data_IF_658204101413
#
_entry.id   IF_658204101413
#
_cell.length_a   1.000
_cell.length_b   1.000
_cell.length_c   1.000
_cell.angle_alpha   90.00
_cell.angle_beta   90.00
_cell.angle_gamma   90.00
#
_symmetry.space_group_name_H-M   'P 1'
#
loop_
_entity.id
_entity.type
_entity.pdbx_description
1 polymer ?
#
# COMPACT_ATOMS: atom_id res chain seq x y z
N UNK A 1 -29.46 -36.25 -51.39
CA UNK A 1 -30.26 -35.71 -50.61
C UNK A 1 -29.03 -35.77 -49.30
N UNK A 2 -28.73 -34.76 -49.48
CA UNK A 2 -28.86 -33.14 -48.99
C UNK A 2 -29.35 -32.76 -47.28
N UNK A 3 -29.11 -32.44 -46.66
CA UNK A 3 -28.69 -31.77 -45.50
C UNK A 3 -27.54 -31.49 -44.50
N UNK A 4 -26.82 -30.44 -44.70
CA UNK A 4 -26.99 -29.28 -44.12
C UNK A 4 -27.45 -28.93 -42.69
N UNK A 5 -26.49 -28.75 -42.24
CA UNK A 5 -26.51 -27.17 -41.76
C UNK A 5 -25.95 -27.43 -40.23
N UNK A 6 -25.01 -25.82 -40.07
CA UNK A 6 -24.17 -26.05 -39.07
C UNK A 6 -24.54 -25.54 -37.68
N UNK A 7 -23.69 -25.81 -36.88
CA UNK A 7 -23.80 -24.90 -35.48
C UNK A 7 -22.94 -23.90 -35.08
N UNK A 8 -21.82 -23.26 -35.14
CA UNK A 8 -21.22 -21.82 -35.11
C UNK A 8 -21.49 -22.13 -33.42
N UNK A 9 -20.34 -22.61 -32.81
CA UNK A 9 -19.90 -21.65 -31.48
C UNK A 9 -19.45 -20.54 -31.56
N UNK A 10 -20.86 -19.87 -31.38
CA UNK A 10 -20.64 -18.29 -31.26
C UNK A 10 -19.38 -18.26 -30.01
N UNK A 11 -18.54 -17.74 -30.30
CA UNK A 11 -17.56 -17.11 -29.47
C UNK A 11 -18.34 -16.13 -28.70
N UNK A 12 -18.65 -16.32 -27.51
CA UNK A 12 -19.45 -15.03 -26.76
C UNK A 12 -18.18 -14.23 -26.19
N UNK A 13 -18.16 -12.97 -27.11
CA UNK A 13 -17.27 -12.03 -26.85
C UNK A 13 -17.54 -11.81 -25.57
N UNK A 14 -17.51 -12.16 -24.26
CA UNK A 14 -17.81 -11.27 -22.64
C UNK A 14 -17.69 -10.10 -23.18
N UNK A 15 -18.52 -9.01 -23.07
CA UNK A 15 -18.91 -7.62 -23.11
C UNK A 15 -17.66 -7.50 -22.02
N UNK A 16 -16.79 -6.25 -21.83
CA UNK A 16 -16.16 -6.01 -20.97
C UNK A 16 -16.97 -5.83 -19.68
N UNK A 17 -16.46 -6.36 -19.33
CA UNK A 17 -17.69 -6.28 -17.54
C UNK A 17 -17.70 -5.10 -17.32
N UNK A 18 -18.37 -4.12 -17.27
CA UNK A 18 -18.24 -2.70 -16.59
C UNK A 18 -18.40 -3.09 -15.36
N UNK A 19 -17.55 -2.84 -14.45
CA UNK A 19 -17.95 -2.38 -12.84
C UNK A 19 -18.55 -2.21 -12.18
N UNK A 20 -19.80 -3.26 -11.48
CA UNK A 20 -20.98 -2.73 -11.27
C UNK A 20 -21.19 -1.63 -10.23
N UNK A 21 -20.49 -0.85 -9.67
CA UNK A 21 -20.74 0.59 -9.06
C UNK A 21 -20.10 1.56 -10.02
N UNK A 22 -20.04 1.50 -11.37
CA UNK A 22 -19.55 2.48 -12.23
C UNK A 22 -20.50 3.42 -12.21
N UNK A 23 -20.58 4.77 -12.02
CA UNK A 23 -21.42 5.69 -11.98
C UNK A 23 -22.24 5.97 -10.89
N UNK A 24 -21.96 5.06 -9.71
CA UNK A 24 -22.73 4.77 -8.53
C UNK A 24 -22.11 6.16 -7.56
N UNK A 25 -23.59 6.75 -7.16
CA UNK A 25 -23.42 7.79 -6.43
C UNK A 25 -22.71 7.40 -5.04
N UNK A 26 -22.80 5.78 -4.47
CA UNK A 26 -21.98 5.50 -3.22
C UNK A 26 -20.46 6.06 -3.46
N UNK A 27 -20.08 6.02 -4.51
CA UNK A 27 -18.63 6.54 -4.68
C UNK A 27 -18.21 7.83 -4.24
N UNK A 28 -19.08 8.72 -4.86
CA UNK A 28 -19.01 10.29 -4.58
C UNK A 28 -19.37 10.39 -3.12
N UNK A 29 -20.29 9.79 -2.67
CA UNK A 29 -20.75 9.86 -1.03
C UNK A 29 -19.41 9.54 -0.03
N UNK A 30 -19.04 8.34 -0.63
CA UNK A 30 -17.27 7.78 0.02
C UNK A 30 -16.29 8.56 0.05
N UNK A 31 -15.62 8.56 -1.50
CA UNK A 31 -14.94 8.97 -1.92
C UNK A 31 -14.30 10.60 -1.10
N UNK A 32 -15.57 11.29 -2.13
CA UNK A 32 -15.39 12.64 -1.61
C UNK A 32 -14.97 13.34 -3.17
N UNK A 33 -14.03 14.56 -2.79
CA UNK A 33 -12.84 14.48 -3.36
C UNK A 33 -11.98 13.38 -4.12
N UNK A 34 -11.76 12.38 -3.57
CA UNK A 34 -10.60 11.12 -4.11
C UNK A 34 -10.95 10.94 -5.21
N UNK A 35 -12.31 10.78 -5.68
CA UNK A 35 -13.15 9.71 -6.70
C UNK A 35 -12.06 10.22 -7.61
N UNK A 36 -11.97 11.37 -8.23
CA UNK A 36 -11.33 11.79 -9.51
C UNK A 36 -10.12 10.89 -9.39
N UNK A 37 -9.48 11.06 -8.98
CA UNK A 37 -7.53 10.08 -8.48
C UNK A 37 -8.05 8.74 -8.63
N UNK A 38 -8.86 8.52 -7.82
CA UNK A 38 -9.30 6.77 -7.47
C UNK A 38 -9.84 5.99 -8.98
N UNK A 39 -10.36 7.37 -9.37
CA UNK A 39 -11.08 6.68 -11.04
C UNK A 39 -10.08 6.27 -12.05
N UNK A 40 -8.95 7.28 -11.92
CA UNK A 40 -7.46 6.53 -12.66
C UNK A 40 -7.06 5.36 -12.14
N UNK A 41 -6.90 5.27 -11.14
CA UNK A 41 -6.70 3.76 -10.29
C UNK A 41 -7.82 2.83 -10.91
N UNK A 42 -9.14 2.77 -10.52
CA UNK A 42 -9.74 2.08 -10.97
C UNK A 42 -9.70 1.55 -12.40
N UNK A 43 -9.47 2.72 -13.85
CA UNK A 43 -9.32 2.62 -14.93
C UNK A 43 -7.75 1.56 -15.47
N UNK A 44 -6.88 2.08 -14.24
CA UNK A 44 -5.54 1.21 -14.89
C UNK A 44 -5.64 -0.01 -14.02
N UNK A 45 -6.49 -0.38 -13.04
CA UNK A 45 -6.62 -1.49 -12.54
C UNK A 45 -7.39 -2.48 -13.47
N UNK A 46 -8.22 -2.02 -14.31
CA UNK A 46 -9.46 -2.46 -14.85
C UNK A 46 -8.38 -3.22 -15.96
N UNK A 47 -7.54 -2.19 -16.82
CA UNK A 47 -6.88 -1.97 -17.88
C UNK A 47 -5.23 -3.05 -17.97
N UNK A 48 -5.22 -3.23 -16.77
CA UNK A 48 -3.69 -3.90 -16.64
C UNK A 48 -3.15 -4.52 -15.60
N UNK A 49 -4.56 -4.74 -14.83
CA UNK A 49 -4.09 -5.58 -12.88
C UNK A 49 -4.09 -6.79 -13.07
N UNK A 50 -5.37 -7.69 -14.08
CA UNK A 50 -5.57 -9.07 -14.25
C UNK A 50 -4.02 -9.54 -14.66
N UNK A 51 -3.45 -8.89 -15.45
CA UNK A 51 -2.25 -9.40 -16.66
C UNK A 51 -0.96 -9.61 -15.52
N UNK A 52 -1.17 -8.34 -15.22
CA UNK A 52 0.16 -8.24 -13.73
C UNK A 52 0.33 -8.47 -12.43
N UNK A 53 -1.20 -9.64 -12.16
CA UNK A 53 -1.08 -10.63 -11.33
C UNK A 53 -1.97 -9.59 -10.25
N UNK A 54 -2.09 -8.15 -10.11
CA UNK A 54 -2.51 -7.44 -9.49
C UNK A 54 -3.64 -7.41 -8.31
N UNK A 55 -5.00 -7.52 -9.65
CA UNK A 55 -5.96 -8.50 -8.84
C UNK A 55 -6.68 -9.90 -9.75
N UNK A 56 -7.63 -10.50 -8.72
CA UNK A 56 -7.58 -11.53 -9.45
C UNK A 56 -9.08 -11.63 -10.94
N UNK A 57 -8.71 -12.83 -11.81
CA UNK A 57 -10.06 -12.42 -12.89
C UNK A 57 -11.16 -12.04 -12.16
N UNK A 58 -11.95 -12.62 -11.12
CA UNK A 58 -13.17 -12.64 -10.32
C UNK A 58 -13.34 -11.19 -9.98
N UNK A 59 -12.30 -10.54 -9.86
CA UNK A 59 -12.18 -8.98 -9.12
C UNK A 59 -12.60 -8.09 -10.16
N UNK A 60 -12.94 -8.28 -12.17
CA UNK A 60 -12.73 -7.05 -12.55
C UNK A 60 -14.40 -5.99 -12.78
N UNK A 61 -15.11 -7.23 -12.43
CA UNK A 61 -16.34 -6.73 -12.38
C UNK A 61 -16.88 -5.63 -10.57
N UNK A 62 -15.83 -5.63 -10.03
CA UNK A 62 -16.43 -4.79 -8.33
C UNK A 62 -15.05 -4.61 -7.92
N UNK A 63 -14.27 -4.44 -8.44
CA UNK A 63 -12.79 -3.09 -8.04
C UNK A 63 -13.25 -2.26 -7.37
N UNK A 64 -14.69 -1.23 -7.73
CA UNK A 64 -15.01 -0.51 -7.07
C UNK A 64 -14.82 -1.10 -5.79
N UNK A 65 -16.13 -2.14 -4.97
CA UNK A 65 -16.16 -2.41 -4.10
C UNK A 65 -15.22 -3.21 -3.49
N UNK A 66 -14.98 -4.21 -4.07
CA UNK A 66 -13.74 -5.19 -3.50
C UNK A 66 -12.53 -4.49 -3.19
N UNK A 67 -12.09 -3.49 -3.85
CA UNK A 67 -10.50 -2.90 -3.94
C UNK A 67 -10.49 -1.37 -3.38
N UNK A 68 -11.79 -0.73 -3.76
CA UNK A 68 -11.03 0.75 -3.73
C UNK A 68 -11.45 1.26 -2.38
N UNK A 69 -13.40 1.13 -2.60
CA UNK A 69 -13.92 1.17 -1.29
C UNK A 69 -14.12 0.09 0.03
N UNK A 70 -13.30 -1.01 -0.12
CA UNK A 70 -12.93 -1.64 0.67
C UNK A 70 -11.79 -0.88 1.59
N UNK A 71 -11.05 -0.74 1.00
CA UNK A 71 -9.59 -0.07 0.78
C UNK A 71 -9.60 1.31 1.82
N UNK A 72 -10.80 2.41 1.22
CA UNK A 72 -10.91 3.19 1.96
C UNK A 72 -12.01 3.42 3.65
N UNK A 73 -12.22 1.67 3.88
CA UNK A 73 -13.15 1.83 4.87
C UNK A 73 -11.88 2.09 5.93
N UNK A 74 -10.80 2.05 6.34
CA UNK A 74 -9.68 2.53 7.22
C UNK A 74 -9.87 3.95 7.35
N UNK A 75 -10.16 4.88 6.38
CA UNK A 75 -9.75 6.23 6.21
C UNK A 75 -10.49 6.77 7.83
N UNK A 76 -11.53 6.83 8.62
CA UNK A 76 -12.34 7.49 9.70
C UNK A 76 -11.48 7.15 10.62
N UNK A 77 -10.38 5.24 10.72
CA UNK A 77 -9.71 5.74 11.85
C UNK A 77 -8.51 6.35 11.60
N UNK A 78 -7.83 6.60 10.58
CA UNK A 78 -6.76 7.62 10.30
C UNK A 78 -7.21 9.00 10.63
N UNK A 79 -8.48 9.33 10.80
CA UNK A 79 -9.10 10.49 10.51
C UNK A 79 -9.11 10.63 12.06
N UNK A 80 -9.26 9.83 13.10
CA UNK A 80 -9.78 9.48 14.28
C UNK A 80 -8.37 9.54 14.62
N UNK A 81 -7.42 9.06 14.52
CA UNK A 81 -6.11 8.94 14.89
C UNK A 81 -5.46 9.93 14.97
N UNK A 82 -5.16 10.75 14.15
CA UNK A 82 -4.91 12.35 13.79
C UNK A 82 -5.59 13.29 15.09
N UNK A 83 -7.25 13.53 15.01
CA UNK A 83 -7.72 14.16 15.92
C UNK A 83 -7.53 13.82 17.47
N UNK A 84 -7.04 12.48 17.95
CA UNK A 84 -6.43 12.09 18.80
C UNK A 84 -4.76 12.53 19.45
N UNK A 85 -4.01 13.45 17.77
CA UNK A 85 -2.92 13.88 18.06
C UNK A 85 -1.65 12.86 17.45
N UNK A 86 -2.16 11.67 17.47
CA UNK A 86 -1.32 11.24 16.46
C UNK A 86 -0.66 11.79 15.39
N UNK A 87 0.32 11.86 14.47
CA UNK A 87 1.20 12.57 14.03
C UNK A 87 0.95 11.31 12.25
N UNK A 88 0.69 12.14 11.14
CA UNK A 88 0.81 12.35 9.92
C UNK A 88 1.38 11.67 9.08
N UNK A 89 2.35 10.75 9.68
CA UNK A 89 3.53 9.84 9.31
C UNK A 89 2.61 8.23 8.79
N UNK A 90 2.76 8.05 7.83
CA UNK A 90 1.91 6.36 7.72
C UNK A 90 2.75 5.35 6.75
N UNK A 91 3.06 4.07 7.15
CA UNK A 91 3.72 2.49 6.66
C UNK A 91 2.29 2.05 5.99
N UNK A 92 2.16 1.32 4.75
CA UNK A 92 1.50 0.30 4.48
C UNK A 92 2.27 -0.27 4.48
N UNK A 93 2.35 -1.45 5.15
CA UNK A 93 3.05 -2.81 4.65
C UNK A 93 2.63 -3.82 3.69
N UNK A 94 3.27 -4.29 3.49
CA UNK A 94 2.94 -5.21 2.21
C UNK A 94 1.90 -4.26 0.99
N UNK A 95 2.25 -3.79 0.47
CA UNK A 95 1.06 -2.38 -0.59
C UNK A 95 1.05 -3.15 -1.90
N UNK A 96 1.48 -4.41 -2.12
CA UNK A 96 1.23 -5.18 -3.39
C UNK A 96 0.65 -4.18 -4.77
N UNK A 97 -0.49 -4.15 -4.48
CA UNK A 97 -1.41 -3.34 -5.51
C UNK A 97 -1.44 -2.40 -5.30
N UNK A 98 -1.53 -1.43 -4.22
CA UNK A 98 -1.55 -0.16 -3.81
C UNK A 98 -2.76 0.02 -2.84
N UNK A 99 -2.67 -1.48 -2.19
CA UNK A 99 -4.38 -1.47 -1.00
C UNK A 99 -3.39 -2.18 0.17
N UNK A 100 -4.52 -1.07 1.59
CA UNK A 100 -4.99 0.16 1.40
C UNK A 100 -4.11 1.76 1.19
N UNK A 101 -2.91 1.40 1.12
CA UNK A 101 -1.62 2.40 0.39
C UNK A 101 -2.47 3.54 0.13
N UNK A 102 -2.37 3.53 -1.67
CA UNK A 102 -2.48 4.20 -2.93
C UNK A 102 -3.99 5.05 -2.17
N UNK A 103 -4.83 3.77 -2.12
CA UNK A 103 -6.32 4.97 -1.70
C UNK A 103 -6.13 5.62 -0.74
N UNK A 104 -5.40 4.84 0.52
CA UNK A 104 -5.52 6.37 1.52
C UNK A 104 -4.80 7.43 1.49
N UNK A 105 -3.67 7.89 0.72
CA UNK A 105 -3.09 8.82 0.19
C UNK A 105 -4.24 9.65 -0.63
N UNK A 106 -4.51 9.34 -1.61
CA UNK A 106 -5.87 9.95 -2.13
C UNK A 106 -6.78 10.36 -1.22
N UNK A 107 -7.35 9.98 -0.35
CA UNK A 107 -8.29 10.49 0.59
C UNK A 107 -7.88 11.13 1.78
N UNK A 108 -6.34 11.32 1.91
CA UNK A 108 -6.06 12.03 3.20
C UNK A 108 -4.71 13.14 2.63
N UNK A 109 -4.73 13.57 1.78
CA UNK A 109 -3.16 14.61 0.87
C UNK A 109 -2.70 14.80 1.75
N UNK A 110 -3.71 15.44 2.97
CA UNK A 110 -2.38 15.70 4.16
C UNK A 110 -1.23 14.84 4.56
N UNK A 111 -1.14 13.43 4.63
CA UNK A 111 -0.71 12.76 5.34
C UNK A 111 0.55 11.87 4.30
N UNK A 112 1.46 12.13 4.77
CA UNK A 112 3.24 10.98 3.79
C UNK A 112 2.46 9.63 3.99
N UNK A 113 2.35 8.79 3.12
CA UNK A 113 2.17 7.81 3.05
C UNK A 113 3.28 7.59 2.46
N UNK A 114 4.05 6.19 3.23
CA UNK A 114 4.98 5.27 2.52
C UNK A 114 4.57 3.84 2.04
N UNK A 115 4.76 3.41 1.14
CA UNK A 115 4.41 1.98 0.74
C UNK A 115 5.72 0.78 0.94
N UNK A 116 5.68 0.08 1.70
CA UNK A 116 6.59 -0.74 1.66
C UNK A 116 6.61 -2.38 1.23
N UNK A 117 6.69 -2.33 -0.13
CA UNK A 117 6.46 -3.53 -1.16
C UNK A 117 7.93 -3.78 -1.32
N UNK A 118 8.40 -5.62 -1.08
CA UNK A 118 9.48 -6.04 -1.59
C UNK A 118 9.76 -6.26 -3.43
N UNK A 119 8.51 -6.67 -3.65
CA UNK A 119 8.24 -7.36 -4.82
C UNK A 119 9.00 -6.01 -6.15
N UNK A 120 9.74 -6.38 -6.52
CA UNK A 120 10.35 -5.25 -7.62
C UNK A 120 8.90 -4.94 -8.66
N UNK A 121 8.70 -5.73 -9.56
CA UNK A 121 7.18 -5.17 -10.46
C UNK A 121 5.88 -4.73 -9.98
N UNK A 122 6.04 -4.49 -8.53
CA UNK A 122 5.16 -4.60 -8.13
C UNK A 122 5.68 -3.18 -7.43
N UNK A 123 6.19 -2.66 -6.91
CA UNK A 123 7.26 -1.36 -7.15
C UNK A 123 7.08 -0.58 -7.97
N UNK A 124 7.60 -0.89 -9.18
CA UNK A 124 7.09 -0.59 -10.52
C UNK A 124 6.08 0.31 -10.81
N UNK A 125 5.00 -0.85 -10.76
CA UNK A 125 3.40 -0.75 -10.71
C UNK A 125 3.41 1.23 -10.47
N UNK A 126 3.35 0.65 -8.44
CA UNK A 126 3.01 1.29 -7.84
C UNK A 126 3.70 2.60 -8.18
N UNK A 127 5.11 3.33 -8.80
CA UNK A 127 5.44 4.27 -9.39
C UNK A 127 4.30 4.26 -10.29
N UNK A 128 3.99 3.72 -11.52
CA UNK A 128 3.24 4.14 -12.79
C UNK A 128 2.03 4.39 -12.34
N UNK A 129 1.65 4.08 -11.09
CA UNK A 129 0.20 4.29 -10.49
C UNK A 129 -0.09 5.91 -9.94
N UNK A 130 1.06 6.36 -9.01
CA UNK A 130 1.58 7.54 -8.36
C UNK A 130 1.86 8.64 -9.41
N UNK A 131 2.80 8.22 -10.43
CA UNK A 131 2.78 8.82 -11.70
C UNK A 131 1.06 9.59 -12.37
N UNK A 132 0.53 8.26 -12.65
CA UNK A 132 -0.47 8.70 -13.35
C UNK A 132 -2.11 9.34 -12.49
N UNK A 133 -1.86 9.27 -11.35
CA UNK A 133 -2.85 9.70 -10.19
C UNK A 133 -2.28 11.17 -9.50
N UNK A 134 -1.23 11.53 -10.40
CA UNK A 134 -0.44 12.69 -9.84
C UNK A 134 -0.45 12.71 -8.03
N UNK A 135 -0.15 11.51 -7.56
CA UNK A 135 -0.13 11.74 -6.00
C UNK A 135 1.67 12.38 -5.92
N UNK A 136 1.93 13.28 -4.84
CA UNK A 136 2.41 14.12 -3.98
C UNK A 136 2.89 13.21 -2.78
N UNK A 137 1.85 12.75 -2.01
CA UNK A 137 2.04 12.36 -0.93
C UNK A 137 2.52 10.73 -0.64
N UNK A 138 3.21 10.40 -1.48
CA UNK A 138 3.36 9.00 -1.85
C UNK A 138 4.92 8.76 -1.87
N UNK A 139 5.62 8.06 -0.87
CA UNK A 139 6.57 7.57 -1.38
C UNK A 139 7.07 5.70 -1.33
N UNK A 140 7.71 4.85 -2.36
CA UNK A 140 7.44 3.90 -2.11
C UNK A 140 8.87 2.83 -1.80
N UNK A 141 9.14 2.34 -1.03
CA UNK A 141 10.20 1.39 0.10
C UNK A 141 10.55 0.17 -0.79
N UNK A 142 11.11 0.08 -1.78
CA UNK A 142 11.55 -1.12 -2.19
C UNK A 142 12.16 -2.48 -0.89
N UNK A 143 11.42 -2.66 0.24
CA UNK A 143 11.94 -3.18 1.43
C UNK A 143 11.29 -4.78 1.69
N UNK A 144 11.26 -5.77 2.89
CA UNK A 144 11.13 -6.40 3.57
C UNK A 144 10.17 -5.21 4.24
N UNK A 145 9.14 -5.64 5.05
CA UNK A 145 8.86 -4.92 6.60
C UNK A 145 10.04 -4.89 7.80
N UNK A 146 10.43 -6.41 7.71
CA UNK A 146 11.55 -6.82 9.07
C UNK A 146 12.76 -5.97 8.53
N UNK A 147 13.34 -5.39 7.33
CA UNK A 147 14.18 -4.82 7.05
C UNK A 147 14.15 -3.44 7.60
N UNK A 148 13.03 -2.81 7.43
CA UNK A 148 12.66 -0.98 7.61
C UNK A 148 12.90 -0.63 9.03
N UNK A 149 12.62 -1.50 10.13
CA UNK A 149 13.35 -1.08 11.62
C UNK A 149 14.40 -1.02 11.49
N UNK A 150 14.96 0.19 11.63
CA UNK A 150 16.64 0.36 12.07
C UNK A 150 17.25 -0.96 13.08
N UNK A 151 18.45 -1.21 12.46
CA UNK A 151 19.08 -1.79 13.80
C UNK A 151 19.26 -1.71 15.00
N UNK A 152 18.55 -1.81 15.92
CA UNK A 152 19.34 -1.23 17.16
C UNK A 152 20.84 -1.60 16.88
N UNK A 153 21.48 -0.72 17.01
CA UNK A 153 23.29 -1.07 17.39
C UNK A 153 22.97 -2.02 18.66
N UNK A 154 23.87 -3.28 18.19
CA UNK A 154 24.28 -4.03 19.07
C UNK A 154 25.32 -3.47 19.77
N UNK A 155 24.78 -3.49 21.06
CA UNK A 155 25.97 -2.65 22.27
C UNK A 155 27.07 -4.27 22.59
N UNK A 156 27.75 -4.28 21.95
CA UNK A 156 28.31 -5.56 22.60
C UNK A 156 28.64 -5.27 24.02
N UNK A 157 28.22 -6.58 24.59
CA UNK A 157 28.97 -6.52 25.79
C UNK A 157 30.26 -6.47 26.41
N UNK A 158 31.00 -5.43 25.66
CA UNK A 158 32.49 -4.60 26.18
C UNK A 158 32.38 -3.18 26.21
N UNK A 159 31.08 -2.73 25.79
CA UNK A 159 31.41 -1.02 26.47
C UNK A 159 31.94 -0.26 25.09
N UNK A 160 33.04 -0.83 24.02
CA UNK A 160 33.38 -0.07 23.43
C UNK A 160 32.94 0.45 22.10
N UNK A 161 32.83 1.47 21.26
CA UNK A 161 32.76 2.11 20.35
C UNK A 161 33.45 1.70 19.40
N UNK A 162 32.85 0.85 18.72
CA UNK A 162 33.72 0.88 17.24
C UNK A 162 33.61 1.67 16.14
N UNK A 163 34.20 3.03 15.94
CA UNK A 163 34.53 4.11 15.26
C UNK A 163 35.10 3.43 13.95
N UNK A 164 34.09 3.19 12.92
CA UNK A 164 34.54 2.75 11.30
C UNK A 164 35.48 4.03 10.93
N UNK A 165 36.85 3.86 10.78
CA UNK A 165 37.43 4.74 10.20
C UNK A 165 37.28 4.92 8.77
N UNK A 166 36.63 5.97 8.28
CA UNK A 166 35.96 6.14 6.80
C UNK A 166 37.59 6.82 6.28
N UNK A 167 38.39 6.16 5.74
CA UNK A 167 39.75 6.64 4.79
C UNK A 167 38.92 7.86 3.61
N UNK A 168 38.88 9.17 3.44
CA UNK A 168 39.22 9.41 2.75
C UNK A 168 39.93 8.80 1.23
N UNK A 169 40.12 8.73 -0.34
CA UNK A 169 40.97 9.27 -0.94
C UNK A 169 40.72 10.01 -1.78
N UNK A 170 41.15 11.28 -2.34
CA UNK A 170 40.77 12.20 -3.52
C UNK A 170 41.08 11.69 -5.12
N UNK A 171 40.24 12.69 -5.72
CA UNK A 171 39.69 12.34 -7.36
C UNK A 171 41.44 12.61 -7.67
N UNK A 172 41.01 11.98 -8.73
CA UNK A 172 41.76 12.29 -10.52
C UNK A 172 41.13 12.64 -11.27
N UNK A 173 40.55 14.27 -12.29
CA UNK A 173 40.06 14.43 -13.55
C UNK A 173 40.41 13.79 -14.26
N UNK A 174 39.48 13.76 -15.60
CA UNK A 174 40.70 13.86 -16.91
C UNK A 174 39.05 14.61 -17.67
N UNK A 175 39.38 15.41 -18.20
CA UNK A 175 38.50 15.98 -19.38
C UNK A 175 38.60 15.33 -20.56
N UNK A 176 37.46 15.50 -21.89
CA UNK A 176 37.10 14.91 -22.97
C UNK A 176 35.82 15.56 -23.50
N UNK A 177 36.15 16.07 -24.65
CA UNK A 177 35.14 16.98 -25.17
C UNK A 177 34.44 15.86 -26.38
N UNK A 178 33.29 16.08 -26.76
CA UNK A 178 33.23 15.84 -28.29
C UNK A 178 31.74 15.29 -28.25
N UNK A 179 31.04 15.54 -28.93
CA UNK A 179 30.16 14.95 -30.03
C UNK A 179 28.27 15.08 -30.06
N UNK A 180 27.91 15.82 -30.33
CA UNK A 180 26.45 16.33 -30.95
C UNK A 180 25.63 15.00 -31.51
N UNK A 181 24.61 14.30 -31.01
CA UNK A 181 23.51 13.95 -32.21
C UNK A 181 21.97 13.60 -31.18
N UNK A 182 21.58 14.18 -31.76
CA UNK A 182 19.69 14.03 -31.87
C UNK A 182 18.98 12.98 -31.79
N UNK A 183 18.64 12.31 -31.06
CA UNK A 183 17.10 11.63 -31.21
C UNK A 183 16.47 11.23 -29.92
N UNK A 184 15.06 11.48 -29.97
CA UNK A 184 14.08 11.22 -29.52
C UNK A 184 13.93 11.20 -27.80
N UNK A 185 13.15 11.95 -27.27
CA UNK A 185 13.08 12.34 -25.88
C UNK A 185 11.61 11.18 -25.71
N UNK A 186 11.81 10.07 -25.15
CA UNK A 186 11.49 8.74 -24.43
C UNK A 186 11.35 9.42 -23.27
N UNK A 187 10.65 10.54 -22.33
CA UNK A 187 10.90 10.16 -20.95
C UNK A 187 10.53 9.26 -20.04
N UNK A 188 11.41 8.43 -20.37
CA UNK A 188 11.42 6.99 -19.21
C UNK A 188 12.03 7.51 -17.54
N UNK A 189 10.86 7.63 -17.40
CA UNK A 189 11.30 8.07 -15.46
C UNK A 189 12.30 7.63 -15.12
N UNK A 190 12.96 8.33 -14.75
CA UNK A 190 14.64 7.21 -14.27
C UNK A 190 13.73 6.71 -12.26
N UNK A 191 14.51 5.42 -12.73
CA UNK A 191 14.21 4.14 -11.93
C UNK A 191 14.60 5.18 -10.71
N UNK A 192 15.82 6.07 -10.47
CA UNK A 192 16.54 6.26 -9.51
C UNK A 192 15.63 7.25 -8.45
N UNK A 193 14.71 7.66 -9.36
CA UNK A 193 14.13 8.77 -8.03
C UNK A 193 12.20 7.82 -7.75
N UNK A 194 11.65 6.66 -8.07
CA UNK A 194 10.57 6.03 -7.76
C UNK A 194 11.00 5.23 -6.11
N UNK A 195 12.53 5.10 -5.97
CA UNK A 195 13.26 4.88 -4.31
C UNK A 195 13.40 5.85 -3.60
N UNK A 196 12.77 6.26 -3.53
CA UNK A 196 13.31 7.49 -2.05
C UNK A 196 14.21 6.83 -0.96
N UNK A 197 15.37 7.05 -0.59
CA UNK A 197 16.27 6.80 0.20
C UNK A 197 16.28 7.21 1.89
N UNK A 198 14.69 7.90 2.27
CA UNK A 198 14.44 8.56 3.27
C UNK A 198 13.03 8.50 3.75
N UNK A 199 12.58 7.28 4.51
CA UNK A 199 11.88 7.58 5.43
C UNK A 199 11.80 6.45 6.08
N UNK A 200 12.97 5.98 7.20
CA UNK A 200 13.42 4.85 8.37
C UNK A 200 12.60 4.76 9.24
N UNK A 201 11.67 4.02 9.38
CA UNK A 201 11.14 4.30 10.91
C UNK A 201 11.75 4.72 12.06
N UNK A 202 10.90 4.82 12.67
CA UNK A 202 9.82 5.01 13.20
C UNK A 202 8.08 6.03 11.97
N UNK A 203 7.46 5.53 11.98
CA UNK A 203 5.68 6.01 11.63
C UNK A 203 4.84 6.46 12.72
N UNK A 204 3.84 7.11 12.35
CA UNK A 204 3.34 7.65 13.84
C UNK A 204 1.98 6.33 12.92
N UNK A 205 1.29 6.08 12.34
CA UNK A 205 0.63 4.41 11.87
C UNK A 205 0.98 3.90 10.59
N UNK A 206 0.79 2.33 10.88
CA UNK A 206 0.94 1.54 10.37
C UNK A 206 -0.39 1.32 9.88
N UNK A 207 -0.44 0.84 8.37
CA UNK A 207 -1.55 0.12 7.62
C UNK A 207 -1.55 -1.12 6.72
N UNK A 208 -2.72 -1.75 6.78
CA UNK A 208 -1.82 -2.88 6.02
C UNK A 208 -3.12 -4.00 5.73
N UNK A 209 -3.04 -4.18 4.89
CA UNK A 209 -4.26 -5.21 4.16
C UNK A 209 -4.11 -7.00 3.75
N UNK A 210 -4.57 -7.87 4.02
CA UNK A 210 -4.32 -9.42 3.77
C UNK A 210 -2.89 -9.64 3.45
N UNK A 211 -2.43 -9.38 4.07
CA UNK A 211 -0.99 -9.37 4.14
C UNK A 211 -0.16 -10.93 5.16
N UNK A 212 -0.93 -11.37 6.05
CA UNK A 212 -0.24 -12.07 7.02
C UNK A 212 -1.66 -12.59 8.10
N UNK A 213 -1.82 -13.30 8.90
CA UNK A 213 -2.10 -13.55 10.13
C UNK A 213 -1.37 -12.53 11.00
N UNK A 214 -2.48 -11.90 12.03
CA UNK A 214 -2.08 -11.08 13.13
C UNK A 214 -0.92 -12.33 14.04
N UNK A 215 -0.59 -13.06 14.16
CA UNK A 215 -0.07 -13.74 14.71
C UNK A 215 1.94 -12.97 14.46
N UNK A 216 2.14 -13.12 13.01
CA UNK A 216 3.07 -12.85 11.99
C UNK A 216 2.88 -11.31 11.75
N UNK A 217 1.79 -11.21 11.79
CA UNK A 217 1.64 -9.01 11.30
C UNK A 217 2.15 -8.22 12.60
N UNK A 218 2.07 -8.49 13.56
CA UNK A 218 2.16 -7.93 14.71
C UNK A 218 3.35 -7.46 15.04
N UNK A 219 4.29 -8.77 14.58
CA UNK A 219 5.63 -8.29 14.78
C UNK A 219 6.44 -8.12 13.45
N UNK A 220 6.12 -7.68 12.63
CA UNK A 220 6.56 -7.04 11.73
C UNK A 220 5.87 -5.20 11.21
N UNK A 221 4.77 -5.12 12.10
CA UNK A 221 4.07 -3.45 11.71
C UNK A 221 4.67 -3.02 13.14
N UNK A 222 4.01 -3.28 14.56
CA UNK A 222 4.44 -2.95 15.59
C UNK A 222 6.11 -2.06 16.31
N UNK A 223 6.93 -2.84 15.26
CA UNK A 223 8.58 -2.47 15.67
C UNK A 223 8.03 -1.12 14.93
N UNK A 224 7.36 -0.70 13.80
CA UNK A 224 7.38 0.05 12.45
C UNK A 224 7.08 1.43 13.37
N UNK A 225 6.77 1.54 14.48
CA UNK A 225 5.56 2.20 15.06
C UNK A 225 6.22 2.91 16.46
N UNK A 226 6.16 4.77 16.34
CA UNK A 226 6.82 5.19 17.62
C UNK A 226 5.89 5.19 18.78
N UNK A 227 6.55 4.75 19.97
CA UNK A 227 5.72 4.88 21.56
C UNK A 227 4.27 6.16 21.21
N UNK A 228 3.20 5.32 21.14
CA UNK A 228 2.09 6.20 20.78
C UNK A 228 1.45 6.34 19.48
N UNK A 229 1.98 5.40 18.65
CA UNK A 229 1.81 5.10 17.07
C UNK A 229 0.23 4.15 16.98
N UNK A 230 -0.18 3.73 16.21
CA UNK A 230 -1.28 2.82 16.16
C UNK A 230 -1.29 1.92 14.66
N UNK A 231 -1.60 0.68 14.81
CA UNK A 231 -1.49 0.09 14.21
C UNK A 231 -3.25 -0.18 13.53
N UNK A 232 -3.48 -0.34 11.78
CA UNK A 232 -4.95 -0.24 11.68
C UNK A 232 -5.08 -0.96 10.64
N UNK A 233 -5.22 -1.90 10.43
CA UNK A 233 -5.58 -3.25 9.70
C UNK A 233 -6.54 -3.43 9.46
N UNK A 234 -6.44 -3.65 7.89
CA UNK A 234 -8.27 -4.45 7.57
C UNK A 234 -8.02 -5.90 7.65
N UNK A 235 -9.27 -5.97 7.91
CA UNK A 235 -9.36 -7.56 8.40
C UNK A 235 -10.52 -8.32 7.87
N UNK A 236 -10.39 -9.52 7.62
CA UNK A 236 -12.00 -9.90 7.74
C UNK A 236 -12.81 -10.46 9.03
N UNK A 237 -13.80 -11.35 8.55
CA UNK A 237 -14.66 -11.49 9.65
C UNK A 237 -14.10 -12.68 10.72
N UNK A 238 -12.76 -13.19 10.45
CA UNK A 238 -12.01 -13.79 11.16
C UNK A 238 -11.18 -12.29 12.75
N UNK A 239 -11.23 -11.36 12.76
CA UNK A 239 -10.18 -10.70 12.99
C UNK A 239 -10.22 -10.80 14.54
N UNK A 240 -11.10 -11.17 15.70
CA UNK A 240 -11.48 -11.69 16.93
C UNK A 240 -10.57 -12.31 17.16
N UNK A 241 -10.99 -13.66 16.56
CA UNK A 241 -9.73 -14.53 17.15
C UNK A 241 -8.76 -14.48 16.53
N UNK A 242 -8.77 -14.01 15.40
CA UNK A 242 -6.77 -13.92 15.14
C UNK A 242 -5.89 -13.09 16.36
N UNK A 243 -6.49 -11.59 16.62
CA UNK A 243 -6.49 -10.89 18.00
C UNK A 243 -6.04 -11.30 19.27
N UNK A 244 -7.02 -12.58 19.16
CA UNK A 244 -7.00 -13.58 20.82
C UNK A 244 -5.79 -13.95 20.52
N UNK A 245 -5.12 -14.82 19.70
CA UNK A 245 -4.38 -15.90 19.09
C UNK A 245 -3.24 -14.96 19.12
N UNK A 246 -2.68 -13.65 18.69
CA UNK A 246 -2.05 -12.77 18.45
C UNK A 246 -1.39 -11.81 19.84
N UNK A 247 -2.27 -12.49 20.91
CA UNK A 247 -2.15 -11.48 22.06
C UNK A 247 -1.02 -11.64 22.75
N UNK A 248 -0.12 -12.88 22.99
CA UNK A 248 1.37 -12.37 23.45
C UNK A 248 2.23 -12.00 22.37
N UNK A 249 1.97 -12.05 21.08
CA UNK A 249 3.40 -11.42 19.96
C UNK A 249 2.51 -10.18 20.08
N UNK A 250 1.52 -9.39 20.05
CA UNK A 250 0.93 -8.50 20.60
C UNK A 250 1.92 -7.81 21.50
N UNK A 251 1.93 -8.36 22.71
CA UNK A 251 2.66 -7.72 23.81
C UNK A 251 3.96 -7.81 24.11
N UNK A 252 4.64 -9.08 23.56
CA UNK A 252 5.75 -9.08 22.83
C UNK A 252 6.45 -7.52 22.22
N UNK A 253 5.65 -7.23 21.58
CA UNK A 253 6.42 -6.53 20.69
C UNK A 253 5.46 -4.86 20.86
N UNK A 254 5.29 -4.47 22.30
CA UNK A 254 4.78 -3.52 22.99
C UNK A 254 3.30 -3.06 22.31
N UNK A 255 2.25 -3.63 22.00
CA UNK A 255 1.46 -3.65 21.23
C UNK A 255 0.60 -3.41 22.68
N UNK A 256 -0.64 -2.29 23.06
CA UNK A 256 -1.78 -2.10 24.15
C UNK A 256 -2.51 -2.46 22.85
N UNK A 257 -4.18 -2.13 24.21
CA UNK A 257 -5.57 -2.23 23.71
C UNK A 257 -5.69 -2.59 22.14
N UNK A 258 -5.65 -3.89 22.08
CA UNK A 258 -5.75 -4.37 20.63
C UNK A 258 -7.56 -4.70 20.52
N UNK A 259 -8.17 -3.87 19.63
CA UNK A 259 -9.92 -4.21 19.62
C UNK A 259 -9.97 -3.81 17.75
N UNK A 260 -11.24 -4.70 17.76
CA UNK A 260 -11.72 -4.77 16.20
C UNK A 260 -12.67 -3.86 16.08
N UNK A 261 -13.03 -3.08 15.47
CA UNK A 261 -13.94 -2.11 14.97
C UNK A 261 -14.75 -2.79 13.74
N UNK A 262 -16.08 -2.73 13.58
CA UNK A 262 -16.78 -3.10 12.24
C UNK A 262 -16.51 -1.50 11.62
N UNK A 263 -16.27 -1.89 10.09
CA UNK A 263 -15.59 -0.37 9.59
C UNK A 263 -16.80 -0.76 7.91
N UNK A 264 -18.14 0.36 8.08
CA UNK A 264 -18.72 0.76 6.73
C UNK A 264 -17.60 1.02 5.38
N UNK A 265 -17.94 0.42 4.48
CA UNK A 265 -17.61 0.63 2.88
C UNK A 265 -18.26 1.37 2.44
N UNK A 266 -19.55 1.04 2.67
CA UNK A 266 -20.80 2.57 2.15
C UNK A 266 -22.36 2.07 1.85
N UNK A 267 -22.76 2.68 2.14
CA UNK A 267 -24.59 2.38 2.10
C UNK A 267 -24.93 1.64 1.29
N UNK A 268 -25.30 0.31 1.89
CA UNK A 268 -25.73 -0.99 1.48
C UNK A 268 -24.62 -1.96 1.12
N UNK A 269 -23.45 -1.77 1.16
CA UNK A 269 -22.30 -2.74 1.04
C UNK A 269 -22.06 -3.41 2.19
N UNK A 270 -21.15 -4.31 1.68
CA UNK A 270 -20.93 -5.65 2.74
C UNK A 270 -19.82 -4.50 3.72
N UNK A 271 -19.93 -4.43 5.04
CA UNK A 271 -19.13 -4.00 6.21
C UNK A 271 -17.88 -4.99 6.32
N UNK A 272 -16.42 -3.95 6.18
CA UNK A 272 -15.59 -4.71 6.64
C UNK A 272 -14.97 -4.45 8.12
N UNK A 273 -14.05 -5.39 8.68
CA UNK A 273 -13.43 -5.04 9.77
C UNK A 273 -11.83 -4.31 10.11
N UNK A 274 -11.90 -3.75 10.46
CA UNK A 274 -10.42 -3.07 11.18
C UNK A 274 -10.00 -3.51 12.70
N UNK A 275 -8.95 -4.12 12.78
CA UNK A 275 -8.21 -4.54 13.65
C UNK A 275 -7.08 -3.00 13.94
N UNK A 276 -7.09 -2.42 15.28
CA UNK A 276 -6.82 -1.47 15.55
C UNK A 276 -5.55 -2.03 17.19
N UNK A 277 -4.52 -1.56 17.34
CA UNK A 277 -3.71 -1.92 17.94
C UNK A 277 -2.66 -0.51 18.67
N UNK A 278 -2.57 -0.23 19.67
CA UNK A 278 -1.77 1.03 20.04
C UNK A 278 -0.51 0.77 20.32
N UNK A 279 0.65 1.60 20.28
CA UNK A 279 1.51 1.24 20.52
C UNK A 279 2.97 1.77 21.87
N UNK A 280 3.40 1.59 22.77
CA UNK A 280 3.65 1.85 24.04
C UNK A 280 5.24 2.06 23.85
#
# INVERSE_FOLDING_TARGET
MIKDAGNGASAGMDLPQTDVLEGNRVLAQVLGDALAPLKVFHEKLAREGIERGIIGPRDQGIIWERHILNSAAIVPFVKEALAEGIGPRIADVGSGGGFPGIVLAACMPSCDVTLIEPMERRVLWLGEVIDEMNLENVTVLRKRAEEVVPSSKKVDKSGRRKVRRVENHPRHGNSGMGGSNHRGSERGANESEIVGDSSQAPYDMVTCRAVAPMTKLTGWTLPLLHAGGRLIALKGRSAEAEIDKAAKEIKKNHGMNPRVCEAPVGPGLEETHVVLVDKV
#
